data_IF_248536372313
#
_entry.id   IF_248536372313
#
_cell.length_a   1.000
_cell.length_b   1.000
_cell.length_c   1.000
_cell.angle_alpha   90.00
_cell.angle_beta   90.00
_cell.angle_gamma   90.00
#
_symmetry.space_group_name_H-M   'P 1'
#
loop_
_entity.id
_entity.type
_entity.pdbx_description
1 polymer ?
#
# COMPACT_ATOMS: atom_id res chain seq x y z
N UNK A 1 4.59 3.52 -23.33
CA UNK A 1 4.88 2.84 -21.93
C UNK A 1 5.23 3.85 -21.04
N UNK A 2 6.00 4.69 -20.65
CA UNK A 2 5.90 5.37 -19.72
C UNK A 2 5.25 6.54 -18.93
N UNK A 3 4.73 6.70 -19.90
CA UNK A 3 4.04 8.16 -19.52
C UNK A 3 2.38 8.27 -18.74
N UNK A 4 1.74 6.73 -19.00
CA UNK A 4 0.74 6.18 -18.22
C UNK A 4 1.02 6.07 -16.57
N UNK A 5 2.16 5.46 -16.11
CA UNK A 5 2.84 5.03 -14.63
C UNK A 5 2.94 6.49 -13.97
N UNK A 6 3.18 7.42 -14.57
CA UNK A 6 3.22 8.94 -14.07
C UNK A 6 1.82 8.55 -13.34
N UNK A 7 0.75 8.81 -13.63
CA UNK A 7 -0.35 9.35 -13.04
C UNK A 7 -1.19 7.76 -12.37
N UNK A 8 -1.07 6.80 -13.17
CA UNK A 8 -1.63 5.52 -12.95
C UNK A 8 -1.21 4.92 -11.81
N UNK A 9 0.11 5.24 -11.29
CA UNK A 9 0.30 4.82 -9.37
C UNK A 9 0.48 5.75 -8.03
N UNK A 10 0.68 6.83 -8.66
CA UNK A 10 -0.35 7.50 -7.96
C UNK A 10 -1.77 7.56 -7.63
N UNK A 11 -2.45 7.51 -8.30
CA UNK A 11 -4.16 7.21 -8.71
C UNK A 11 -4.01 5.87 -7.66
N UNK A 12 -3.81 4.84 -8.13
CA UNK A 12 -4.00 3.62 -7.41
C UNK A 12 -3.40 3.62 -5.57
N UNK A 13 -2.31 4.27 -5.85
CA UNK A 13 -1.84 4.60 -4.35
C UNK A 13 -3.17 5.10 -3.34
N UNK A 14 -3.30 6.13 -4.22
CA UNK A 14 -4.33 7.23 -3.10
C UNK A 14 -5.77 6.42 -3.17
N UNK A 15 -6.17 5.20 -4.01
CA UNK A 15 -7.10 4.92 -4.21
C UNK A 15 -7.25 3.84 -2.77
N UNK A 16 -6.12 3.03 -3.09
CA UNK A 16 -5.80 2.22 -1.69
C UNK A 16 -4.98 2.42 -0.13
N UNK A 17 -4.95 4.19 -0.29
CA UNK A 17 -4.77 4.87 1.26
C UNK A 17 -6.32 5.14 1.78
N UNK A 18 -6.83 5.37 0.54
CA UNK A 18 -8.60 6.27 1.01
C UNK A 18 -9.55 4.99 1.08
N UNK A 19 -9.37 4.03 0.70
CA UNK A 19 -10.03 2.50 1.58
C UNK A 19 -9.71 1.85 2.56
N UNK A 20 -8.29 1.86 2.83
CA UNK A 20 -7.72 1.52 3.93
C UNK A 20 -7.80 2.16 5.01
N UNK A 21 -8.10 3.68 4.96
CA UNK A 21 -8.11 4.54 6.05
C UNK A 21 -10.04 4.13 6.16
N UNK A 22 -10.43 4.68 5.19
CA UNK A 22 -12.08 3.80 5.37
C UNK A 22 -12.75 2.80 5.96
N UNK A 23 -12.22 1.63 5.62
CA UNK A 23 -12.27 0.89 5.72
C UNK A 23 -11.62 -0.04 7.30
N UNK A 24 -10.46 0.47 7.82
CA UNK A 24 -10.22 0.68 9.06
C UNK A 24 -11.38 1.89 10.18
N UNK A 25 -11.73 2.79 9.81
CA UNK A 25 -12.62 3.67 10.87
C UNK A 25 -13.51 2.89 10.74
N UNK A 26 -14.48 2.12 9.48
CA UNK A 26 -15.65 1.47 9.28
C UNK A 26 -15.27 0.72 10.67
N UNK A 27 -14.83 -0.56 10.33
CA UNK A 27 -14.17 -1.61 11.11
C UNK A 27 -14.19 -1.28 12.90
N UNK A 28 -13.37 -0.14 12.85
CA UNK A 28 -12.93 0.42 14.68
C UNK A 28 -14.28 0.76 15.36
N UNK A 29 -15.75 1.40 14.34
CA UNK A 29 -16.71 2.33 14.77
C UNK A 29 -17.68 0.94 15.15
N UNK A 30 -18.04 0.00 13.73
CA UNK A 30 -19.21 -1.24 13.90
C UNK A 30 -18.85 -2.09 14.26
N UNK A 31 -17.29 -2.95 13.79
CA UNK A 31 -16.71 -4.04 14.57
C UNK A 31 -16.77 -4.20 15.81
N UNK A 32 -16.50 -3.12 16.67
CA UNK A 32 -17.02 -2.95 18.31
C UNK A 32 -18.01 -2.99 18.61
N UNK A 33 -19.34 -3.01 17.99
CA UNK A 33 -20.71 -2.49 18.27
C UNK A 33 -21.09 -4.33 17.91
N UNK A 34 -20.71 -4.44 16.87
CA UNK A 34 -21.46 -5.82 16.15
C UNK A 34 -20.81 -7.57 16.79
N UNK A 35 -19.12 -7.22 17.11
CA UNK A 35 -18.49 -8.04 17.79
C UNK A 35 -17.70 -7.74 19.24
N UNK A 36 -18.21 -7.97 20.28
CA UNK A 36 -17.40 -7.81 21.19
C UNK A 36 -15.91 -7.67 21.14
N UNK A 37 -14.54 -8.11 20.16
CA UNK A 37 -13.80 -8.03 20.28
C UNK A 37 -13.01 -7.73 21.34
N UNK A 38 -11.77 -7.84 21.97
CA UNK A 38 -11.23 -6.44 23.21
C UNK A 38 -10.92 -5.78 22.55
N UNK A 39 -11.29 -5.01 22.87
CA UNK A 39 -11.84 -3.64 22.72
C UNK A 39 -10.12 -3.08 22.57
N UNK A 40 -9.10 -2.97 23.23
CA UNK A 40 -8.29 -2.53 23.07
C UNK A 40 -7.40 -3.37 21.63
N UNK A 41 -7.67 -4.73 21.03
CA UNK A 41 -6.93 -4.83 19.42
C UNK A 41 -7.57 -4.22 18.29
N UNK A 42 -9.08 -4.40 18.77
CA UNK A 42 -10.02 -3.49 17.78
C UNK A 42 -9.26 -1.58 17.33
N UNK A 43 -9.61 -1.14 18.47
CA UNK A 43 -8.79 0.16 18.50
C UNK A 43 -7.47 0.39 18.14
N UNK A 44 -6.54 -0.35 18.24
CA UNK A 44 -5.33 -0.33 17.58
C UNK A 44 -5.01 -0.64 16.22
N UNK A 45 -5.75 -1.90 15.92
CA UNK A 45 -6.19 -2.13 14.16
C UNK A 45 -6.09 -0.88 13.75
N UNK A 46 -7.19 -0.41 14.20
CA UNK A 46 -8.13 1.04 13.35
C UNK A 46 -6.93 1.67 13.39
N UNK A 47 -6.25 2.20 14.35
CA UNK A 47 -5.25 3.24 14.49
C UNK A 47 -4.43 3.01 13.47
N UNK A 48 -3.74 1.39 13.36
CA UNK A 48 -2.74 1.33 12.74
C UNK A 48 -2.94 0.99 10.98
N UNK A 49 -4.00 1.06 10.65
CA UNK A 49 -4.44 0.78 9.33
C UNK A 49 -4.76 2.12 8.76
N UNK A 50 -5.42 2.71 9.82
CA UNK A 50 -5.47 5.02 9.41
C UNK A 50 -4.23 4.87 9.33
N UNK A 51 -3.17 4.99 10.24
CA UNK A 51 -1.84 5.42 10.08
C UNK A 51 -1.25 4.96 8.53
N UNK A 52 -1.47 3.72 8.30
CA UNK A 52 -0.59 3.11 7.33
C UNK A 52 -1.20 4.05 6.02
N UNK A 53 -2.90 4.11 6.15
CA UNK A 53 -3.31 4.74 4.90
C UNK A 53 -2.84 5.86 4.32
N UNK A 54 -2.79 6.90 5.35
CA UNK A 54 -1.85 7.76 5.37
C UNK A 54 -1.15 8.30 5.06
N UNK A 55 0.15 7.13 5.47
CA UNK A 55 1.29 7.14 4.64
C UNK A 55 1.41 6.89 3.15
N UNK A 56 0.85 6.02 2.71
CA UNK A 56 0.18 5.71 1.55
C UNK A 56 0.34 6.47 0.52
N UNK A 57 -0.62 7.09 1.24
CA UNK A 57 -1.73 8.61 0.70
C UNK A 57 -0.92 9.43 0.32
N UNK A 58 -0.11 9.94 1.28
CA UNK A 58 1.09 11.35 1.26
C UNK A 58 2.15 10.86 0.10
N UNK A 59 2.65 9.40 0.18
CA UNK A 59 3.43 9.18 -0.50
C UNK A 59 3.53 9.16 -2.27
N UNK A 60 1.51 8.64 -2.56
CA UNK A 60 1.50 8.73 -3.37
C UNK A 60 1.89 10.36 -4.48
N UNK A 61 2.37 11.63 -3.60
CA UNK A 61 2.60 12.85 -4.18
C UNK A 61 4.01 12.59 -4.83
N UNK A 62 5.08 12.15 -4.65
CA UNK A 62 6.44 11.25 -5.27
C UNK A 62 6.64 10.14 -4.85
N UNK A 63 5.88 8.93 -5.50
CA UNK A 63 6.10 6.95 -5.81
C UNK A 63 7.77 6.91 -5.73
N UNK A 64 7.91 7.72 -6.45
CA UNK A 64 9.68 7.57 -7.12
C UNK A 64 10.39 7.87 -6.21
N UNK A 65 10.32 8.91 -5.36
CA UNK A 65 10.79 9.20 -4.06
C UNK A 65 10.79 8.25 -2.89
N UNK A 66 9.72 7.65 -3.18
CA UNK A 66 9.24 6.84 -1.55
C UNK A 66 8.77 5.58 -1.99
N UNK A 67 9.82 4.88 -2.29
CA UNK A 67 9.77 3.53 -2.98
C UNK A 67 9.27 2.60 -1.76
N UNK A 68 9.86 2.76 -0.91
CA UNK A 68 9.19 1.73 0.92
C UNK A 68 8.14 2.13 0.48
N UNK A 69 7.77 3.12 0.75
CA UNK A 69 5.96 2.54 0.79
C UNK A 69 5.04 1.97 -0.34
N UNK A 70 5.97 2.07 -1.49
CA UNK A 70 4.75 1.40 -2.71
C UNK A 70 5.34 -0.07 -1.99
N UNK A 71 6.85 -0.75 -1.56
CA UNK A 71 6.88 -2.16 -1.10
C UNK A 71 6.31 -2.43 0.15
N UNK A 72 5.98 -1.33 0.78
CA UNK A 72 5.49 -1.71 2.44
C UNK A 72 3.83 -2.10 1.81
N UNK A 73 3.19 -0.98 0.68
CA UNK A 73 1.78 -1.53 0.50
C UNK A 73 1.53 -2.71 -0.23
N UNK A 74 2.70 -3.17 -1.15
CA UNK A 74 2.65 -4.61 -1.99
C UNK A 74 2.63 -5.79 -0.79
N UNK A 75 3.57 -5.33 -0.16
CA UNK A 75 3.73 -5.99 1.05
C UNK A 75 2.23 -6.09 2.00
N UNK A 76 1.70 -5.20 2.51
CA UNK A 76 0.54 -5.41 2.55
C UNK A 76 -0.65 -5.99 2.37
N UNK A 77 -0.54 -6.07 1.20
CA UNK A 77 -1.48 -6.62 0.08
C UNK A 77 -1.46 -7.96 0.56
N UNK A 78 -0.01 -8.95 0.18
CA UNK A 78 -0.03 -9.56 -0.05
C UNK A 78 0.01 -10.47 1.50
N UNK A 79 0.27 -9.67 2.43
CA UNK A 79 0.01 -10.42 4.08
C UNK A 79 -1.78 -10.62 4.19
N UNK A 80 -2.45 -9.40 3.89
CA UNK A 80 -3.75 -9.69 3.89
C UNK A 80 -4.29 -10.62 3.21
N UNK A 81 -4.25 -11.13 1.78
CA UNK A 81 -4.57 -12.01 0.84
C UNK A 81 -4.21 -13.18 2.00
N UNK A 82 -2.66 -13.53 2.12
CA UNK A 82 -2.81 -14.64 3.02
C UNK A 82 -3.48 -14.72 4.10
N UNK A 83 -3.91 -13.74 4.47
CA UNK A 83 -4.35 -13.80 6.06
C UNK A 83 -5.97 -14.49 5.73
N UNK A 84 -6.31 -13.88 4.74
CA UNK A 84 -7.60 -14.07 4.17
C UNK A 84 -7.84 -15.51 3.96
N UNK A 85 -6.51 -16.26 2.88
CA UNK A 85 -6.31 -17.97 2.78
C UNK A 85 -6.62 -18.75 4.08
N UNK A 86 -5.74 -18.27 4.90
CA UNK A 86 -6.11 -18.95 6.25
C UNK A 86 -6.76 -18.91 7.20
N UNK A 87 -7.93 -17.79 7.24
CA UNK A 87 -9.33 -18.05 7.49
C UNK A 87 -9.98 -18.68 6.71
N UNK A 88 -9.85 -18.68 5.43
CA UNK A 88 -11.04 -19.86 4.73
C UNK A 88 -10.42 -21.24 5.31
N UNK A 89 -9.33 -21.26 5.28
CA UNK A 89 -8.79 -23.02 5.43
C UNK A 89 -8.90 -23.31 6.82
N UNK A 90 -8.73 -22.23 7.99
CA UNK A 90 -8.55 -23.28 9.26
C UNK A 90 -10.43 -22.82 9.84
N UNK A 91 -10.79 -21.84 9.30
CA UNK A 91 -11.90 -21.38 10.42
C UNK A 91 -13.41 -22.09 9.16
N UNK A 92 -13.51 -22.55 8.22
CA UNK A 92 -14.09 -23.04 7.34
C UNK A 92 -14.79 -22.12 6.43
N UNK A 93 -14.11 -20.58 6.32
CA UNK A 93 -15.03 -19.94 5.57
C UNK A 93 -16.22 -18.83 6.30
N UNK A 94 -15.93 -19.26 7.41
CA UNK A 94 -16.90 -18.49 8.14
C UNK A 94 -17.13 -16.81 8.75
N UNK A 95 -15.51 -16.84 8.59
CA UNK A 95 -14.61 -15.04 8.82
C UNK A 95 -14.33 -14.72 7.24
N UNK A 96 -14.23 -15.45 6.31
CA UNK A 96 -13.07 -14.95 4.92
C UNK A 96 -14.52 -14.35 4.46
N UNK A 97 -13.78 -13.10 3.33
CA UNK A 97 -14.30 -11.95 3.07
C UNK A 97 -13.47 -12.68 1.60
N UNK A 98 -14.22 -12.72 0.81
CA UNK A 98 -13.75 -12.86 -0.89
C UNK A 98 -13.62 -11.49 -1.16
N UNK A 99 -14.23 -10.18 -0.94
CA UNK A 99 -14.13 -9.16 -0.94
C UNK A 99 -12.82 -8.26 -0.92
N UNK A 100 -12.29 -8.79 0.77
CA UNK A 100 -11.00 -8.17 0.83
C UNK A 100 -9.70 -8.76 0.03
N UNK A 101 -9.98 -10.25 -0.12
CA UNK A 101 -8.87 -11.25 -0.98
C UNK A 101 -8.92 -10.52 -2.50
N UNK A 102 -10.28 -10.70 -2.94
CA UNK A 102 -9.92 -10.27 -4.50
C UNK A 102 -9.49 -8.75 -4.76
N UNK A 103 -10.16 -7.79 -3.25
CA UNK A 103 -9.22 -6.18 -3.61
C UNK A 103 -7.63 -6.42 -3.37
N UNK A 104 -7.58 -7.12 -2.10
CA UNK A 104 -5.66 -7.12 -1.41
C UNK A 104 -5.17 -7.48 -3.11
N UNK A 105 -5.70 -8.32 -3.71
CA UNK A 105 -5.01 -9.22 -5.31
C UNK A 105 -5.11 -8.33 -6.56
N UNK A 106 -5.63 -7.27 -6.48
CA UNK A 106 -6.10 -6.50 -7.35
C UNK A 106 -4.78 -5.19 -6.99
N UNK A 107 -5.16 -4.72 -6.02
CA UNK A 107 -4.21 -3.67 -5.56
C UNK A 107 -2.91 -4.36 -5.55
N UNK A 108 -2.15 -5.45 -4.90
CA UNK A 108 -1.01 -5.97 -5.18
C UNK A 108 -0.25 -6.15 -6.55
N UNK A 109 -1.14 -6.68 -7.31
CA UNK A 109 -1.14 -6.96 -8.69
C UNK A 109 -0.67 -5.23 -9.26
N UNK A 110 -1.74 -4.48 -9.52
CA UNK A 110 -1.36 -3.12 -9.97
C UNK A 110 -0.51 -2.12 -9.49
N UNK A 111 0.11 -2.32 -8.13
CA UNK A 111 1.39 -1.96 -7.87
C UNK A 111 2.28 -2.31 -8.23
N UNK A 112 2.61 -3.97 -8.32
CA UNK A 112 3.61 -4.82 -8.42
C UNK A 112 3.78 -4.37 -10.27
N UNK A 113 2.61 -3.99 -11.25
CA UNK A 113 2.82 -3.85 -12.39
C UNK A 113 3.05 -2.57 -12.67
N UNK A 114 2.57 -1.38 -11.90
CA UNK A 114 3.26 -0.12 -11.75
C UNK A 114 4.41 0.26 -11.42
N UNK A 115 5.03 -0.94 -10.87
CA UNK A 115 6.50 -0.16 -10.02
C UNK A 115 7.28 0.24 -10.54
N UNK A 116 7.59 1.83 -9.68
CA UNK A 116 8.95 2.19 -10.85
C UNK A 116 10.11 1.78 -10.91
N UNK A 117 10.39 1.18 -12.65
CA UNK A 117 11.91 0.58 -12.90
C UNK A 117 13.01 1.32 -12.05
N UNK A 118 13.58 0.83 -11.76
CA UNK A 118 15.29 1.13 -10.48
C UNK A 118 16.04 2.12 -12.21
N UNK A 119 15.75 1.85 -13.11
CA UNK A 119 16.84 2.54 -13.92
C UNK A 119 15.75 4.64 -14.34
N UNK A 120 15.01 4.55 -13.64
CA UNK A 120 14.37 5.94 -14.04
C UNK A 120 14.41 6.82 -12.36
N UNK A 121 15.47 5.98 -11.49
CA UNK A 121 15.96 6.12 -10.07
C UNK A 121 17.32 6.50 -9.78
N UNK A 122 17.72 6.10 -11.19
CA UNK A 122 19.78 6.72 -11.00
C UNK A 122 19.77 8.35 -11.76
N UNK A 123 20.06 8.98 -10.36
CA UNK A 123 20.35 10.34 -10.84
C UNK A 123 21.75 10.36 -12.47
N UNK A 124 20.87 10.94 -13.66
CA UNK A 124 22.45 11.22 -14.33
C UNK A 124 23.49 11.94 -13.32
N UNK A 125 24.31 10.55 -13.79
CA UNK A 125 25.77 10.93 -12.84
C UNK A 125 26.07 12.47 -13.57
N UNK A 126 25.88 13.20 -12.88
CA UNK A 126 26.22 14.18 -13.42
C UNK A 126 27.84 14.41 -13.83
N UNK A 127 28.61 14.04 -14.76
CA UNK A 127 29.47 13.83 -15.56
C UNK A 127 30.21 15.61 -15.11
N UNK A 128 31.15 15.51 -14.13
CA UNK A 128 32.17 16.30 -13.45
C UNK A 128 32.54 16.54 -14.10
N UNK A 129 32.98 17.20 -15.53
CA UNK A 129 33.79 17.61 -16.23
C UNK A 129 35.16 18.29 -14.93
N UNK A 130 35.85 17.70 -14.57
CA UNK A 130 36.75 18.23 -13.71
C UNK A 130 37.81 19.35 -15.29
N UNK A 131 37.56 20.18 -15.02
CA UNK A 131 38.06 21.51 -16.01
C UNK A 131 39.41 21.69 -15.84
N UNK A 132 40.38 21.02 -16.67
CA UNK A 132 42.15 21.20 -16.74
C UNK A 132 42.24 22.57 -16.35
N UNK A 133 42.70 23.12 -15.45
CA UNK A 133 42.91 24.45 -15.48
C UNK A 133 44.69 24.27 -16.47
N UNK A 134 44.20 25.16 -17.13
CA UNK A 134 45.70 25.62 -18.33
C UNK A 134 46.92 26.36 -17.60
N UNK A 135 47.90 25.93 -16.93
CA UNK A 135 48.91 27.35 -16.94
C UNK A 135 49.59 28.11 -18.07
#
# INVERSE_FOLDING_TARGET
MARWNHVALPAVMVLMGVLLITSSLLTGFFGTVLFPMDQQFGTRGTIAGVAFGIGVTAAAVNPAGHVSWVRAAVLYCALDALYEILLWVWLGGAAFSLISLAVSVIFGVLLIVLYPNRGALMPASSTRTMGTSPR
#
